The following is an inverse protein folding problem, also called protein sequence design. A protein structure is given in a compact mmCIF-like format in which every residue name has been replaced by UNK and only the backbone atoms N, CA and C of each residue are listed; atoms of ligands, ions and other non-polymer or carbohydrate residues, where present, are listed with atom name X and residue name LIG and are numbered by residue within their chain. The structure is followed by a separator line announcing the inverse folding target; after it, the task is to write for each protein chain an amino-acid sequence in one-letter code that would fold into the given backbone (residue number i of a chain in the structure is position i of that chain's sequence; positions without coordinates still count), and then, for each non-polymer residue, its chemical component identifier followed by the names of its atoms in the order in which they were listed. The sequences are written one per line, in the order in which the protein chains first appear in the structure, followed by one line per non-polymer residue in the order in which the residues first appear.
data_IF_287701962766
#
_entry.id   IF_287701962766
#
_cell.length_a   1.000
_cell.length_b   1.000
_cell.length_c   1.000
_cell.angle_alpha   90.00
_cell.angle_beta   90.00
_cell.angle_gamma   90.00
#
_symmetry.space_group_name_H-M   'P 1'
#
loop_
_entity.id
_entity.type
_entity.pdbx_description
1 polymer ?
#
# COMPACT_ATOMS: atom_id res chain seq x y z
N UNK A 1 7.54 -3.59 -22.21
CA UNK A 1 7.87 -3.67 -20.94
C UNK A 1 6.21 -3.37 -20.42
N UNK A 2 5.91 -4.12 -19.07
CA UNK A 2 4.90 -4.11 -18.39
C UNK A 2 4.83 -2.68 -17.70
N UNK A 3 4.15 -1.77 -18.28
CA UNK A 3 3.31 -0.61 -18.10
C UNK A 3 3.62 -0.22 -16.38
N UNK A 4 4.31 0.66 -15.93
CA UNK A 4 4.04 1.00 -14.42
C UNK A 4 3.04 1.26 -14.09
N UNK A 5 2.43 0.70 -13.16
CA UNK A 5 1.44 0.79 -11.79
C UNK A 5 1.50 2.16 -11.60
N UNK A 6 0.55 3.12 -11.67
CA UNK A 6 0.54 4.67 -11.56
C UNK A 6 0.52 4.81 -10.00
N UNK A 7 0.20 4.19 -9.22
CA UNK A 7 -0.03 3.70 -8.02
C UNK A 7 1.49 3.25 -7.32
N UNK A 8 2.08 2.28 -7.91
CA UNK A 8 3.53 1.37 -8.16
C UNK A 8 4.62 3.14 -7.95
N UNK A 9 4.55 3.88 -9.32
CA UNK A 9 5.10 4.95 -9.13
C UNK A 9 4.69 6.07 -8.00
N UNK A 10 3.81 6.41 -7.17
CA UNK A 10 3.47 7.17 -6.78
C UNK A 10 4.51 6.91 -5.46
N UNK A 11 3.50 5.78 -4.88
CA UNK A 11 4.48 5.12 -3.80
C UNK A 11 5.97 5.31 -3.62
N UNK A 12 6.82 4.91 -4.99
CA UNK A 12 8.53 4.55 -4.93
C UNK A 12 8.38 6.55 -4.99
N UNK A 13 7.87 7.56 -5.48
CA UNK A 13 7.87 8.40 -5.75
C UNK A 13 7.87 9.54 -3.86
N UNK A 14 7.04 9.25 -3.17
CA UNK A 14 6.48 8.96 -1.81
C UNK A 14 7.77 8.71 -0.84
N UNK A 15 7.96 7.53 -1.23
CA UNK A 15 9.37 6.97 -0.34
C UNK A 15 10.88 8.03 -0.67
N UNK A 16 10.85 7.80 -2.13
CA UNK A 16 12.02 9.02 -2.70
C UNK A 16 12.06 9.86 -1.61
N UNK A 17 11.18 10.63 -1.26
CA UNK A 17 11.44 11.78 -0.69
C UNK A 17 11.43 11.68 0.84
N UNK A 18 11.84 10.54 1.10
CA UNK A 18 12.23 10.44 2.53
C UNK A 18 13.18 9.31 2.61
N UNK A 19 14.26 9.08 1.62
CA UNK A 19 15.22 8.31 1.14
C UNK A 19 14.86 6.68 1.53
N UNK A 20 13.78 6.54 1.52
CA UNK A 20 13.21 4.78 1.36
C UNK A 20 12.43 4.45 0.26
N UNK A 21 12.85 2.84 0.51
CA UNK A 21 12.85 2.11 -0.72
C UNK A 21 11.27 1.07 -0.37
N UNK A 22 10.88 0.51 -1.28
CA UNK A 22 10.08 -1.01 -0.93
C UNK A 22 10.64 -1.89 -0.43
N UNK A 23 11.99 -1.93 -0.25
CA UNK A 23 13.14 -3.57 -0.01
C UNK A 23 13.00 -3.12 0.86
N UNK A 24 13.42 -1.85 1.78
CA UNK A 24 13.90 -1.29 2.97
C UNK A 24 12.56 -1.74 4.24
N UNK A 25 11.60 -1.07 3.44
CA UNK A 25 9.78 -1.35 4.16
C UNK A 25 9.85 -2.56 4.13
N UNK A 26 10.54 -3.79 3.47
CA UNK A 26 10.46 -5.27 3.00
C UNK A 26 11.25 -5.62 4.39
N UNK A 27 12.09 -5.70 4.42
CA UNK A 27 13.21 -5.79 5.51
C UNK A 27 12.62 -5.34 6.76
N UNK A 28 12.37 -4.37 7.02
CA UNK A 28 11.52 -3.41 8.29
C UNK A 28 10.30 -4.49 8.85
N UNK A 29 9.64 -5.02 7.83
CA UNK A 29 8.57 -5.83 8.16
C UNK A 29 9.00 -7.14 7.95
N UNK A 30 10.09 -7.65 7.59
CA UNK A 30 10.39 -9.29 7.78
C UNK A 30 9.78 -9.68 6.46
N UNK A 31 9.42 -9.26 5.68
CA UNK A 31 8.25 -9.84 4.35
C UNK A 31 9.16 -9.75 3.24
N UNK A 32 9.08 -10.66 2.46
CA UNK A 32 9.11 -11.25 0.43
C UNK A 32 8.91 -9.76 0.10
N UNK A 33 10.20 -9.39 -0.99
CA UNK A 33 10.06 -8.04 -1.45
C UNK A 33 8.67 -8.18 -2.82
N UNK A 34 8.84 -9.51 -2.74
CA UNK A 34 7.44 -9.45 -4.04
C UNK A 34 6.03 -9.35 -3.27
N UNK A 35 6.10 -9.73 -1.92
CA UNK A 35 4.58 -9.54 -1.29
C UNK A 35 4.56 -8.07 -1.74
N UNK A 36 5.21 -6.88 -1.16
CA UNK A 36 5.13 -5.79 -1.13
C UNK A 36 4.88 -4.90 -2.35
N UNK A 37 5.68 -5.55 -3.48
CA UNK A 37 5.86 -5.24 -4.86
C UNK A 37 4.15 -5.58 -5.10
N UNK A 38 3.68 -6.64 -4.88
CA UNK A 38 2.16 -6.79 -5.09
C UNK A 38 1.16 -6.12 -4.48
N UNK A 39 0.97 -5.72 -3.33
CA UNK A 39 0.53 -5.05 -2.36
C UNK A 39 0.85 -3.52 -3.34
N UNK A 40 1.36 -2.89 -3.28
CA UNK A 40 1.96 -1.80 -4.38
C UNK A 40 1.47 -1.40 -5.21
N UNK A 41 1.33 -2.50 -6.31
CA UNK A 41 0.80 -2.52 -7.69
C UNK A 41 -1.16 -2.81 -7.58
N UNK A 42 -1.05 -3.45 -6.18
CA UNK A 42 -2.70 -3.40 -6.15
C UNK A 42 -3.06 -4.90 -6.01
N UNK A 43 -2.50 -5.78 -6.27
CA UNK A 43 -3.04 -7.38 -6.76
C UNK A 43 -3.39 -8.15 -5.14
N UNK A 44 -2.88 -8.00 -4.46
CA UNK A 44 -3.20 -8.72 -2.72
C UNK A 44 -3.66 -7.37 -1.81
N UNK A 45 -4.39 -8.22 -0.80
CA UNK A 45 -4.59 -7.47 0.18
C UNK A 45 -3.70 -7.73 1.24
N UNK A 46 -3.33 -7.55 2.16
CA UNK A 46 -2.56 -7.33 2.93
C UNK A 46 -2.46 -6.06 4.10
N UNK A 47 -3.54 -5.88 5.33
CA UNK A 47 -3.59 -4.93 6.10
C UNK A 47 -2.31 -4.79 6.63
N UNK A 48 -1.31 -5.25 7.41
CA UNK A 48 -0.18 -5.23 7.59
C UNK A 48 1.11 -4.80 6.66
N UNK A 49 0.88 -5.27 5.95
CA UNK A 49 1.64 -4.08 4.50
C UNK A 49 1.26 -2.84 4.23
N UNK A 50 -0.11 -3.18 4.00
CA UNK A 50 -0.54 -1.57 3.55
C UNK A 50 -0.27 -0.31 4.60
N UNK A 51 -0.70 -0.85 6.31
CA UNK A 51 -0.24 0.22 6.85
C UNK A 51 1.08 0.19 7.05
N UNK A 52 2.19 -0.32 7.34
CA UNK A 52 3.63 -0.29 7.06
C UNK A 52 3.86 0.43 6.44
N UNK A 53 3.09 0.61 4.67
CA UNK A 53 3.67 1.32 3.66
C UNK A 53 3.41 2.34 3.93
N UNK A 54 1.78 2.81 4.45
CA UNK A 54 1.10 3.99 4.73
C UNK A 54 2.01 4.93 5.84
N UNK A 55 2.78 4.02 6.94
CA UNK A 55 3.41 4.56 7.59
C UNK A 55 4.29 4.82 7.30
N UNK A 56 5.42 4.75 6.17
CA UNK A 56 6.45 4.60 5.90
C UNK A 56 6.59 5.82 4.83
N UNK A 57 5.50 6.29 4.18
CA UNK A 57 5.12 7.41 3.40
C UNK A 57 4.37 8.11 4.45
N UNK A 58 4.38 8.28 5.71
CA UNK A 58 3.26 8.84 6.37
C UNK A 58 2.19 9.52 5.90
N UNK A 59 1.31 8.23 5.30
CA UNK A 59 0.14 8.67 4.96
C UNK A 59 -0.95 7.51 5.48
N UNK A 60 -2.56 7.19 4.98
CA UNK A 60 -2.86 6.10 5.52
C UNK A 60 -3.33 4.96 4.25
N UNK A 61 -3.56 3.69 4.25
CA UNK A 61 -3.82 3.14 3.59
C UNK A 61 -5.05 3.41 2.87
N UNK A 62 -6.16 4.59 3.51
CA UNK A 62 -7.20 4.74 2.71
C UNK A 62 -6.27 5.96 1.81
N UNK A 63 -5.56 6.65 1.83
CA UNK A 63 -5.15 7.87 1.04
C UNK A 63 -4.23 7.32 -0.47
N UNK A 64 -3.84 5.29 0.15
CA UNK A 64 -2.97 5.48 -0.68
C UNK A 64 -3.59 4.48 -1.35
N UNK A 65 -5.18 3.85 -1.23
CA UNK A 65 -6.00 2.67 -1.99
C UNK A 65 -7.24 3.43 -1.78
N UNK A 66 -7.79 4.57 -2.17
CA UNK A 66 -8.55 5.31 -2.01
C UNK A 66 -9.80 4.03 -2.59
N UNK A 67 -9.85 3.60 -3.62
CA UNK A 67 -10.42 2.59 -4.25
C UNK A 67 -11.56 1.67 -3.24
N UNK A 68 -9.90 0.78 -2.84
CA UNK A 68 -10.31 -0.22 -2.03
C UNK A 68 -10.72 0.06 -0.67
N UNK A 69 -10.81 1.10 -0.06
CA UNK A 69 -11.12 1.56 1.36
C UNK A 69 -12.46 2.29 1.37
N UNK A 70 -12.63 2.88 0.17
CA UNK A 70 -13.76 3.33 -0.08
C UNK A 70 -14.84 2.10 -0.20
N UNK A 71 -14.44 1.02 -0.61
CA UNK A 71 -15.48 0.00 -0.62
C UNK A 71 -15.90 -0.53 1.19
N UNK A 72 -15.01 -1.05 1.87
CA UNK A 72 -14.60 -1.26 2.96
C UNK A 72 -15.33 -0.16 3.99
N UNK A 73 -15.34 1.20 4.18
CA UNK A 73 -16.22 2.00 4.72
C UNK A 73 -17.69 2.08 4.16
N UNK A 74 -18.07 1.77 3.47
CA UNK A 74 -19.40 0.99 2.41
C UNK A 74 -19.92 0.23 3.00
N UNK A 75 -19.03 -1.40 2.99
CA UNK A 75 -19.63 -2.73 3.59
C UNK A 75 -19.83 -2.30 5.50
N UNK A 76 -18.57 -1.52 6.12
CA UNK A 76 -18.33 -1.23 7.18
C UNK A 76 -19.91 -0.28 7.89
N UNK A 77 -20.46 0.60 7.20
CA UNK A 77 -21.33 1.68 7.32
C UNK A 77 -22.79 0.67 6.80
N UNK A 78 -22.73 0.23 6.48
CA UNK A 78 -24.08 -1.33 6.64
C UNK A 78 -24.47 -1.65 7.75
N UNK A 79 -24.77 -1.60 9.28
CA UNK A 79 -25.36 -2.14 10.06
C UNK A 79 -25.45 -3.80 9.89
N UNK A 80 -25.44 -4.86 10.16
CA UNK A 80 -25.92 -6.46 9.51
C UNK A 80 -27.09 -6.23 10.53
N UNK A 81 -28.46 -6.73 9.88
CA UNK A 81 -29.50 -6.54 9.94
C UNK A 81 -29.60 -7.56 11.47
#
# INVERSE_FOLDING_TARGET
MPRPNKQHERLKAQLAKRDLTLSDIARQLQVAPSSVTIVSQGLRRSRRIELALATAVGSTPEKLWPRRYALEAREAKMPAP
#
